data_IF_905679609956
#
_entry.id   IF_905679609956
#
_cell.length_a   1.000
_cell.length_b   1.000
_cell.length_c   1.000
_cell.angle_alpha   90.00
_cell.angle_beta   90.00
_cell.angle_gamma   90.00
#
_symmetry.space_group_name_H-M   'P 1'
#
loop_
_entity.id
_entity.type
_entity.pdbx_description
1 polymer ?
#
# COMPACT_ATOMS: atom_id res chain seq x y z
N UNK A 1 11.55 2.33 -17.36
CA UNK A 1 11.41 1.03 -17.55
C UNK A 1 11.26 -0.03 -16.77
N UNK A 2 10.29 -1.34 -17.34
CA UNK A 2 9.34 -1.61 -16.61
C UNK A 2 9.89 -3.22 -17.02
N UNK A 3 10.25 -3.90 -15.56
CA UNK A 3 10.95 -5.36 -16.08
C UNK A 3 10.42 -5.49 -14.98
N UNK A 4 9.54 -7.09 -15.06
CA UNK A 4 10.17 -8.34 -14.14
C UNK A 4 10.61 -9.20 -15.39
N UNK A 5 11.59 -9.98 -14.56
CA UNK A 5 12.43 -11.21 -14.39
C UNK A 5 13.54 -10.59 -15.30
N UNK A 6 14.83 -10.82 -15.18
CA UNK A 6 16.08 -10.72 -15.82
C UNK A 6 17.65 -11.01 -14.73
N UNK A 7 18.43 -11.37 -15.38
CA UNK A 7 19.60 -11.75 -14.85
C UNK A 7 20.29 -11.10 -15.37
N UNK A 8 21.54 -10.61 -14.12
CA UNK A 8 22.91 -10.01 -14.25
C UNK A 8 23.84 -8.97 -14.34
N UNK A 9 24.49 -8.58 -13.65
CA UNK A 9 25.30 -7.58 -13.49
C UNK A 9 25.53 -5.96 -13.03
N UNK A 10 26.30 -5.42 -12.26
CA UNK A 10 26.42 -5.68 -11.04
C UNK A 10 27.92 -4.90 -10.90
N UNK A 11 27.86 -4.11 -9.27
CA UNK A 11 29.20 -3.17 -8.87
C UNK A 11 29.35 -1.62 -9.17
N UNK A 12 29.36 -0.90 -8.80
CA UNK A 12 29.61 -0.68 -7.19
C UNK A 12 29.95 0.46 -6.80
N UNK A 13 30.22 1.45 -5.62
CA UNK A 13 31.47 1.52 -4.41
C UNK A 13 31.08 1.55 -3.04
N UNK A 14 31.95 3.07 -2.83
CA UNK A 14 31.72 2.61 -0.23
C UNK A 14 30.60 4.11 -0.34
N UNK A 15 31.19 3.60 1.05
CA UNK A 15 30.39 4.60 2.15
C UNK A 15 30.96 5.82 3.03
N UNK A 16 30.30 6.22 3.65
CA UNK A 16 30.79 7.70 4.45
C UNK A 16 29.83 8.84 5.36
N UNK A 17 29.57 9.56 6.42
CA UNK A 17 30.20 8.52 7.75
C UNK A 17 28.68 9.05 8.60
N UNK A 18 29.13 8.44 9.64
CA UNK A 18 28.26 8.89 11.15
C UNK A 18 29.16 9.02 11.75
N UNK A 19 29.19 9.18 13.40
CA UNK A 19 27.96 9.72 14.14
C UNK A 19 27.55 11.04 15.23
N UNK A 20 26.50 10.75 15.93
CA UNK A 20 26.19 10.69 17.62
C UNK A 20 25.49 11.99 18.32
N UNK A 21 25.14 10.85 19.40
CA UNK A 21 24.36 11.85 20.85
C UNK A 21 22.90 12.41 20.35
N UNK A 22 22.03 12.20 21.85
CA UNK A 22 21.98 11.68 23.06
C UNK A 22 20.74 11.77 23.79
N UNK A 23 20.34 11.03 24.42
CA UNK A 23 19.40 11.14 25.78
C UNK A 23 18.37 11.60 26.20
N UNK A 24 17.35 10.59 26.42
CA UNK A 24 16.25 10.72 27.89
C UNK A 24 15.51 11.80 27.64
N UNK A 25 14.38 11.43 27.24
CA UNK A 25 12.79 12.00 28.22
C UNK A 25 11.80 10.46 28.04
N UNK A 26 11.17 10.88 29.03
CA UNK A 26 9.96 10.34 29.43
C UNK A 26 9.27 10.23 28.32
N UNK A 27 8.97 9.06 27.18
CA UNK A 27 8.50 8.70 25.87
C UNK A 27 7.40 7.45 25.82
N UNK A 28 6.21 7.93 25.65
CA UNK A 28 5.52 6.94 24.72
C UNK A 28 5.91 6.85 23.66
N UNK A 29 6.53 5.51 23.63
CA UNK A 29 6.67 5.54 21.60
C UNK A 29 6.08 5.47 20.57
N UNK A 30 6.23 6.42 19.59
CA UNK A 30 5.24 6.13 18.43
C UNK A 30 6.15 5.92 17.12
N UNK A 31 6.05 4.79 16.85
CA UNK A 31 6.84 4.21 15.46
C UNK A 31 5.70 4.37 14.64
N UNK A 32 6.49 4.99 13.54
CA UNK A 32 5.87 5.27 11.87
C UNK A 32 6.32 3.94 11.10
N UNK A 33 5.31 2.82 11.05
CA UNK A 33 5.30 1.64 10.36
C UNK A 33 4.98 1.78 8.68
N UNK A 34 6.03 2.27 7.67
CA UNK A 34 5.48 2.47 6.36
C UNK A 34 5.95 1.34 5.69
N UNK A 35 4.50 0.57 5.61
CA UNK A 35 4.41 -0.59 4.62
C UNK A 35 4.91 -0.14 3.05
N UNK A 36 5.55 -0.90 2.59
CA UNK A 36 5.99 -0.94 1.11
C UNK A 36 6.33 -2.31 0.76
N UNK A 37 5.14 -2.54 -0.12
CA UNK A 37 5.11 -3.40 -1.41
C UNK A 37 5.51 -3.43 -2.34
N UNK A 38 6.89 -3.43 -2.22
CA UNK A 38 7.27 -4.11 -3.95
C UNK A 38 7.79 -2.46 -4.79
N UNK A 39 7.25 -1.46 -4.42
CA UNK A 39 7.30 -0.11 -5.24
C UNK A 39 8.74 0.91 -4.83
N UNK A 40 8.87 1.85 -5.20
CA UNK A 40 10.23 2.94 -4.94
C UNK A 40 9.96 3.84 -3.36
N UNK A 41 10.58 4.33 -2.45
CA UNK A 41 10.85 4.71 -0.97
C UNK A 41 10.44 6.32 -1.17
N UNK A 42 9.84 6.85 -2.05
CA UNK A 42 9.31 8.14 -1.70
C UNK A 42 8.93 8.80 -0.97
N UNK A 43 8.10 7.84 -0.29
CA UNK A 43 7.62 8.66 1.34
C UNK A 43 8.23 8.29 2.22
N UNK A 44 9.72 7.66 2.27
CA UNK A 44 10.63 7.71 3.56
C UNK A 44 11.45 9.43 3.45
N UNK A 45 11.78 9.74 1.88
CA UNK A 45 12.69 11.00 1.69
C UNK A 45 11.60 12.33 2.39
N UNK A 46 10.16 12.41 2.00
CA UNK A 46 9.19 13.00 2.58
C UNK A 46 9.21 13.31 3.97
N UNK A 47 8.69 11.84 4.75
CA UNK A 47 9.23 11.87 6.06
C UNK A 47 10.21 11.84 6.68
N UNK A 48 11.38 11.62 6.08
CA UNK A 48 12.42 11.64 7.18
C UNK A 48 13.19 13.58 7.24
N UNK A 49 12.65 14.40 6.84
CA UNK A 49 13.00 16.02 7.12
C UNK A 49 11.95 16.32 8.63
N UNK A 50 11.30 15.57 8.79
CA UNK A 50 9.88 16.60 9.95
C UNK A 50 10.62 15.82 11.33
N UNK A 51 11.05 16.97 12.50
CA UNK A 51 11.00 17.27 13.84
C UNK A 51 10.98 16.44 14.77
N UNK A 52 10.17 14.94 13.93
CA UNK A 52 9.37 14.01 15.30
C UNK A 52 9.89 14.17 16.46
N UNK A 53 9.32 14.53 17.69
CA UNK A 53 9.84 14.46 19.04
C UNK A 53 9.80 13.22 19.37
N UNK A 54 10.81 12.45 18.94
CA UNK A 54 10.82 10.73 19.53
C UNK A 54 9.90 9.52 19.33
N UNK A 55 9.56 9.73 17.65
CA UNK A 55 9.22 8.85 17.09
C UNK A 55 10.77 8.05 16.01
N UNK A 56 9.97 6.86 15.20
CA UNK A 56 10.94 6.24 14.81
C UNK A 56 10.29 5.39 13.46
N UNK A 57 11.05 6.17 12.15
CA UNK A 57 10.03 5.46 10.85
C UNK A 57 11.16 3.80 10.34
N UNK A 58 9.99 3.28 10.56
CA UNK A 58 10.25 1.77 9.81
C UNK A 58 9.73 1.20 8.86
N UNK A 59 10.40 0.46 7.53
CA UNK A 59 9.75 -0.06 6.54
C UNK A 59 9.51 -1.27 7.07
N UNK A 60 8.66 -1.76 6.78
CA UNK A 60 7.42 -3.45 7.17
C UNK A 60 7.60 -4.32 5.49
N UNK A 61 8.22 -4.68 5.24
CA UNK A 61 8.19 -5.83 3.68
C UNK A 61 8.14 -6.77 4.02
N UNK A 62 8.38 -7.93 3.43
CA UNK A 62 8.16 -9.21 3.56
C UNK A 62 9.38 -10.30 3.39
N UNK A 63 9.41 -11.14 3.83
CA UNK A 63 11.16 -11.80 3.55
C UNK A 63 11.55 -12.73 2.23
N UNK A 64 10.47 -12.23 1.25
CA UNK A 64 10.85 -12.38 -0.32
C UNK A 64 11.79 -11.79 -1.14
N UNK A 65 12.62 -12.80 -1.36
CA UNK A 65 13.85 -12.21 -2.02
C UNK A 65 14.01 -11.37 -3.42
N UNK A 66 11.91 -11.01 -3.79
CA UNK A 66 11.81 -9.80 -4.97
C UNK A 66 12.11 -8.70 -4.17
N UNK A 67 11.91 -8.49 -2.71
CA UNK A 67 11.89 -6.95 -1.67
C UNK A 67 13.58 -6.79 -1.35
N UNK A 68 14.40 -7.67 -1.90
CA UNK A 68 15.50 -7.56 -1.47
C UNK A 68 16.11 -6.01 -1.80
N UNK A 69 15.65 -5.64 -2.93
CA UNK A 69 16.54 -4.58 -3.82
C UNK A 69 15.93 -3.71 -3.09
N UNK A 70 14.73 -3.67 -1.98
CA UNK A 70 13.76 -2.40 -1.63
C UNK A 70 14.41 -2.73 -0.17
N UNK A 71 14.92 -4.28 0.69
CA UNK A 71 15.41 -3.42 1.71
C UNK A 71 17.05 -3.20 2.20
N UNK A 72 17.80 -3.59 0.93
CA UNK A 72 19.18 -3.05 0.78
C UNK A 72 18.80 -1.19 0.35
N UNK A 73 17.78 -1.26 0.24
CA UNK A 73 17.87 0.02 -0.05
C UNK A 73 17.06 1.44 0.71
N UNK A 74 16.41 0.97 1.67
CA UNK A 74 16.08 1.71 3.02
C UNK A 74 16.99 1.47 3.76
N UNK A 75 17.79 0.26 4.07
CA UNK A 75 19.08 0.41 5.30
C UNK A 75 20.39 1.36 4.54
N UNK A 76 20.17 1.61 3.14
CA UNK A 76 21.24 2.25 2.62
C UNK A 76 20.68 4.02 3.16
N UNK A 77 19.71 3.99 3.31
CA UNK A 77 18.96 5.50 3.32
C UNK A 77 19.03 5.32 5.00
N UNK A 78 19.29 4.69 5.75
CA UNK A 78 19.77 4.60 7.24
C UNK A 78 18.42 4.57 7.91
N UNK A 79 18.14 4.03 7.21
CA UNK A 79 16.01 3.27 8.15
C UNK A 79 16.00 2.21 8.31
N UNK A 80 14.91 1.75 9.48
CA UNK A 80 15.01 0.31 9.83
C UNK A 80 14.09 -0.25 8.49
N UNK A 81 14.11 -1.30 8.32
CA UNK A 81 13.73 -2.57 7.72
C UNK A 81 13.19 -3.36 8.05
N UNK A 82 11.82 -4.08 8.31
CA UNK A 82 12.01 -5.23 9.28
C UNK A 82 11.00 -6.21 8.06
N UNK A 83 11.53 -7.43 8.28
CA UNK A 83 11.08 -8.20 7.30
C UNK A 83 9.84 -9.15 8.11
N UNK A 84 8.54 -9.62 7.50
CA UNK A 84 7.57 -10.85 8.23
C UNK A 84 7.41 -11.64 6.74
N UNK A 85 6.16 -12.00 6.81
CA UNK A 85 4.83 -12.59 6.20
C UNK A 85 4.62 -11.98 4.85
N UNK A 86 4.34 -12.63 4.21
CA UNK A 86 3.74 -12.11 2.85
C UNK A 86 2.73 -12.13 2.64
N UNK A 87 1.44 -12.83 3.36
CA UNK A 87 -0.10 -12.23 3.08
C UNK A 87 -0.44 -11.87 4.78
N UNK A 88 0.24 -12.14 6.14
CA UNK A 88 0.17 -11.70 7.41
C UNK A 88 0.67 -10.41 7.05
N UNK A 89 -0.19 -9.10 6.89
CA UNK A 89 0.45 -8.14 7.70
C UNK A 89 0.31 -7.92 8.83
N UNK A 90 -1.01 -7.99 9.39
CA UNK A 90 -1.22 -8.07 10.59
C UNK A 90 -0.24 -8.45 11.85
N UNK A 91 0.31 -9.42 11.57
CA UNK A 91 1.81 -10.23 12.02
C UNK A 91 3.04 -8.90 11.69
N UNK A 92 3.03 -9.09 10.83
CA UNK A 92 4.18 -8.09 10.14
C UNK A 92 4.69 -6.68 10.85
N UNK A 93 3.12 -5.93 11.35
CA UNK A 93 2.78 -4.54 11.87
C UNK A 93 3.72 -5.09 13.41
N UNK A 94 2.79 -6.06 14.19
CA UNK A 94 2.88 -6.50 15.45
C UNK A 94 4.34 -6.64 15.94
N UNK A 95 4.86 -7.58 14.94
CA UNK A 95 6.42 -8.26 15.13
C UNK A 95 7.03 -7.08 14.75
N UNK A 96 6.88 -5.91 13.95
CA UNK A 96 8.00 -4.51 13.96
C UNK A 96 7.70 -3.52 14.90
N UNK A 97 6.57 -3.34 15.21
CA UNK A 97 6.08 -2.45 16.61
C UNK A 97 6.77 -3.17 17.82
N UNK A 98 6.67 -4.06 18.14
CA UNK A 98 7.37 -4.81 19.18
C UNK A 98 8.73 -4.43 19.33
N UNK A 99 9.83 -5.18 17.96
CA UNK A 99 10.91 -4.61 18.19
C UNK A 99 11.72 -3.62 18.21
N UNK A 100 10.45 -2.23 17.70
CA UNK A 100 11.21 -1.53 17.86
C UNK A 100 10.39 -0.65 19.24
N UNK A 101 9.61 -1.54 20.01
CA UNK A 101 9.63 -0.96 21.20
C UNK A 101 8.30 0.18 21.06
N UNK A 102 7.69 0.38 19.96
CA UNK A 102 6.49 1.27 19.94
C UNK A 102 5.15 0.63 20.54
N UNK A 103 4.82 1.77 21.49
CA UNK A 103 3.12 1.56 21.85
C UNK A 103 2.14 1.72 21.21
N UNK A 104 2.51 2.92 19.59
CA UNK A 104 1.78 3.68 19.09
C UNK A 104 2.15 3.07 17.37
N UNK A 105 1.44 2.80 16.88
CA UNK A 105 1.96 2.30 15.74
C UNK A 105 1.25 3.18 14.41
N UNK A 106 1.66 4.38 13.76
CA UNK A 106 1.37 5.03 12.51
C UNK A 106 1.31 4.45 11.39
N UNK A 107 0.71 3.63 10.83
CA UNK A 107 0.37 2.77 9.26
C UNK A 107 0.27 4.08 8.34
N UNK A 108 1.08 4.19 6.99
CA UNK A 108 1.23 4.75 6.05
C UNK A 108 1.56 3.79 5.06
N UNK A 109 1.16 3.48 3.82
CA UNK A 109 1.40 2.41 2.36
C UNK A 109 2.42 3.32 1.53
N UNK A 110 3.28 2.47 1.04
CA UNK A 110 4.25 2.80 0.32
C UNK A 110 3.81 3.33 -1.31
N UNK A 111 2.25 2.96 -1.58
CA UNK A 111 1.95 3.34 -3.07
C UNK A 111 1.35 5.11 -2.40
N UNK A 112 1.50 5.51 -1.72
CA UNK A 112 1.28 6.91 -1.19
C UNK A 112 2.16 8.10 -1.10
N UNK A 113 2.79 7.85 -1.91
CA UNK A 113 4.55 8.94 -1.89
C UNK A 113 3.95 10.45 -1.20
N UNK A 114 2.77 10.92 -2.33
CA UNK A 114 2.50 12.32 -1.68
C UNK A 114 1.83 12.50 0.07
N UNK A 115 1.87 11.90 0.44
CA UNK A 115 1.77 11.61 1.95
C UNK A 115 2.31 13.04 2.71
N UNK A 116 1.56 13.71 3.48
CA UNK A 116 2.46 14.85 3.84
C UNK A 116 2.58 14.68 5.56
N UNK A 117 4.29 15.00 5.94
CA UNK A 117 4.32 14.78 7.49
C UNK A 117 3.47 16.03 8.48
N UNK A 118 3.00 16.88 7.97
CA UNK A 118 2.30 18.07 8.79
C UNK A 118 1.22 17.23 9.12
N UNK A 119 0.22 16.39 7.90
CA UNK A 119 -1.00 15.45 8.03
C UNK A 119 -1.25 14.84 8.74
N UNK A 120 0.33 14.24 8.77
CA UNK A 120 0.51 12.93 9.80
C UNK A 120 0.72 13.34 11.34
N UNK A 121 1.57 14.50 11.48
CA UNK A 121 1.41 15.09 12.88
C UNK A 121 0.32 15.94 13.34
N UNK A 122 -0.88 16.32 12.63
CA UNK A 122 -2.36 16.72 13.24
C UNK A 122 -2.72 15.32 13.21
N UNK A 123 -2.56 13.92 12.37
CA UNK A 123 -3.35 12.79 13.05
C UNK A 123 -2.88 12.44 14.03
N UNK A 124 -1.58 12.12 14.33
CA UNK A 124 -0.95 12.01 15.83
C UNK A 124 -1.26 12.64 16.82
N UNK A 125 -1.42 13.72 16.65
CA UNK A 125 -1.89 14.53 17.76
C UNK A 125 -3.49 14.62 18.20
N UNK A 126 -4.02 14.27 17.00
CA UNK A 126 -5.84 14.29 17.42
C UNK A 126 -5.99 12.88 17.50
N UNK A 127 -5.10 11.66 17.88
CA UNK A 127 -5.28 10.60 18.51
C UNK A 127 -5.14 10.15 19.95
N UNK A 128 -3.82 11.22 20.45
CA UNK A 128 -3.14 11.74 21.36
C UNK A 128 -4.21 12.46 21.97
N UNK A 129 -5.18 13.56 21.60
CA UNK A 129 -6.04 14.37 22.28
C UNK A 129 -7.43 13.42 22.45
N UNK A 130 -7.80 12.22 21.79
CA UNK A 130 -9.27 11.33 21.82
C UNK A 130 -9.06 10.12 22.64
N UNK A 131 -7.53 10.09 23.18
CA UNK A 131 -7.55 8.64 24.03
C UNK A 131 -8.34 7.71 23.34
N UNK A 132 -8.62 7.27 22.00
CA UNK A 132 -8.98 6.15 21.24
C UNK A 132 -8.24 5.01 21.12
N UNK A 133 -8.56 3.94 20.51
CA UNK A 133 -8.07 2.75 19.87
C UNK A 133 -7.40 2.79 18.90
N UNK A 134 -8.24 3.59 18.02
CA UNK A 134 -7.52 3.46 16.40
C UNK A 134 -7.91 4.85 16.63
N UNK A 135 -7.62 6.06 15.45
CA UNK A 135 -7.60 7.26 14.68
C UNK A 135 -7.40 7.42 13.41
N UNK A 136 -8.02 8.05 12.16
CA UNK A 136 -7.70 8.14 10.98
C UNK A 136 -8.43 8.94 10.24
N UNK A 137 -7.71 9.60 8.77
CA UNK A 137 -8.31 10.38 8.23
C UNK A 137 -9.40 9.71 6.59
N UNK A 138 -9.22 8.25 6.82
CA UNK A 138 -10.09 7.05 5.69
C UNK A 138 -11.38 7.22 5.98
N UNK A 139 -11.96 7.41 7.06
CA UNK A 139 -13.33 7.14 7.38
C UNK A 139 -14.38 8.09 7.85
N UNK A 140 -15.18 9.01 6.96
CA UNK A 140 -15.58 8.45 5.34
C UNK A 140 -14.03 9.26 5.12
N UNK A 141 -13.38 9.01 4.10
CA UNK A 141 -12.29 9.53 3.02
C UNK A 141 -12.94 11.26 2.62
N UNK A 142 -12.10 11.67 2.94
CA UNK A 142 -12.88 13.42 2.67
C UNK A 142 -11.31 14.19 2.39
N UNK A 143 -10.41 13.24 2.58
CA UNK A 143 -8.76 13.82 1.60
C UNK A 143 -8.59 13.08 0.38
N UNK A 144 -7.48 13.70 -0.56
CA UNK A 144 -7.49 12.67 -1.43
C UNK A 144 -7.37 10.75 -1.47
N UNK A 145 -7.33 10.28 -2.14
CA UNK A 145 -6.64 9.19 -2.36
C UNK A 145 -5.04 9.06 -2.54
N UNK A 146 -4.14 8.21 -1.72
CA UNK A 146 -3.41 8.35 -1.32
C UNK A 146 -2.48 9.70 -0.30
N UNK A 147 -3.37 9.86 0.27
CA UNK A 147 -3.08 10.66 1.76
C UNK A 147 -3.33 10.03 3.33
N UNK A 148 -3.59 8.63 2.73
CA UNK A 148 -4.01 7.85 4.20
C UNK A 148 -3.18 7.45 5.47
N UNK A 149 -3.57 7.93 6.48
CA UNK A 149 -3.17 7.94 7.47
C UNK A 149 -3.86 7.03 8.63
N UNK A 150 -3.44 5.71 9.25
CA UNK A 150 -4.17 5.30 10.13
C UNK A 150 -3.16 5.51 11.85
N UNK A 151 -3.55 5.97 12.63
CA UNK A 151 -3.04 5.32 13.84
C UNK A 151 -3.40 4.74 15.22
N UNK A 152 -2.67 3.52 15.38
CA UNK A 152 -3.38 2.62 16.04
C UNK A 152 -2.31 2.50 17.56
N UNK A 153 -3.51 1.86 18.75
CA UNK A 153 -2.26 1.27 19.55
C UNK A 153 -1.88 -0.39 19.23
N UNK A 154 -0.77 -0.55 19.65
CA UNK A 154 0.01 -1.74 19.43
C UNK A 154 -1.23 -2.92 20.37
N UNK A 155 -1.30 -2.76 21.43
CA UNK A 155 -2.61 -3.46 21.91
C UNK A 155 -4.15 -3.40 21.50
N UNK A 156 -4.40 -2.66 20.18
CA UNK A 156 -5.35 -2.88 19.41
C UNK A 156 -5.49 -3.81 18.51
N UNK A 157 -3.96 -3.82 17.64
CA UNK A 157 -3.16 -4.58 16.70
C UNK A 157 -3.06 -6.18 17.14
N UNK A 158 -2.36 -6.14 18.18
CA UNK A 158 -2.27 -7.35 19.08
C UNK A 158 -3.10 -7.68 19.43
N UNK A 159 -4.43 -7.49 19.77
CA UNK A 159 -5.70 -8.29 20.45
C UNK A 159 -6.37 -8.02 18.43
N UNK A 160 -6.38 -7.60 17.44
CA UNK A 160 -6.92 -7.98 16.55
C UNK A 160 -6.66 -9.19 15.65
N UNK A 161 -5.29 -9.23 15.79
CA UNK A 161 -4.40 -10.61 15.22
C UNK A 161 -4.62 -12.14 16.21
N UNK A 162 -5.25 -11.63 17.73
CA UNK A 162 -5.91 -12.89 18.12
C UNK A 162 -7.10 -13.19 18.37
N UNK A 163 -8.15 -12.02 17.95
CA UNK A 163 -9.38 -11.80 17.53
C UNK A 163 -10.51 -12.57 16.73
N UNK A 164 -9.63 -12.23 15.36
CA UNK A 164 -9.82 -12.29 14.17
C UNK A 164 -9.01 -13.55 13.70
N UNK A 165 -9.79 -14.18 12.40
CA UNK A 165 -9.52 -15.35 11.82
C UNK A 165 -9.91 -15.12 10.46
N UNK A 166 -9.92 -13.72 9.81
CA UNK A 166 -10.29 -13.44 8.55
C UNK A 166 -8.83 -13.28 7.87
N UNK A 167 -8.56 -13.74 7.07
CA UNK A 167 -7.44 -13.60 6.23
C UNK A 167 -7.75 -12.31 5.27
N UNK A 168 -8.60 -11.44 5.06
CA UNK A 168 -8.87 -10.02 4.93
C UNK A 168 -8.48 -9.21 5.79
N UNK A 169 -8.57 -9.21 7.39
CA UNK A 169 -7.97 -8.30 8.45
C UNK A 169 -6.65 -8.47 8.42
N UNK A 170 -6.17 -9.80 8.24
CA UNK A 170 -4.89 -9.99 8.37
C UNK A 170 -3.98 -9.17 6.91
N UNK A 171 -4.81 -9.49 5.88
CA UNK A 171 -4.04 -8.88 5.45
C UNK A 171 -4.32 -7.12 4.85
N UNK A 172 -5.43 -6.29 5.30
CA UNK A 172 -5.38 -5.09 5.59
C UNK A 172 -5.27 -4.45 7.02
N UNK A 173 -4.96 -4.87 7.70
CA UNK A 173 -4.42 -5.17 9.21
C UNK A 173 -5.39 -4.06 10.30
N UNK A 174 -6.45 -3.27 9.22
CA UNK A 174 -7.28 -2.28 10.50
C UNK A 174 -8.93 -2.69 10.33
N UNK A 175 -9.56 -3.60 9.27
CA UNK A 175 -11.04 -3.82 8.95
C UNK A 175 -11.30 -4.19 10.43
N UNK A 176 -11.07 -5.25 10.65
CA UNK A 176 -11.37 -6.21 12.47
C UNK A 176 -11.79 -5.05 13.20
N UNK A 177 -10.88 -4.14 14.06
CA UNK A 177 -10.29 -2.73 14.50
C UNK A 177 -11.58 -2.00 14.56
N UNK A 178 -11.81 -1.41 12.81
CA UNK A 178 -12.97 -0.37 12.45
C UNK A 178 -14.83 -0.97 12.40
N UNK A 179 -14.42 -2.14 11.88
CA UNK A 179 -16.03 -3.24 11.74
C UNK A 179 -16.56 -4.11 13.35
N UNK A 180 -16.06 -4.59 13.97
CA UNK A 180 -15.78 -5.13 15.08
C UNK A 180 -16.96 -4.24 16.46
N UNK A 181 -16.76 -3.18 15.74
CA UNK A 181 -17.26 -2.29 17.58
C UNK A 181 -17.17 -2.44 19.07
N UNK A 182 -15.74 -3.55 18.71
CA UNK A 182 -15.28 -3.64 20.32
C UNK A 182 -14.00 -2.75 20.44
N UNK A 183 -13.74 -1.81 19.77
CA UNK A 183 -12.96 -0.88 19.69
C UNK A 183 -13.38 0.24 20.19
N UNK A 184 -12.63 1.47 20.37
CA UNK A 184 -13.08 2.76 20.53
C UNK A 184 -11.92 3.20 19.10
N UNK A 185 -12.54 3.87 18.09
CA UNK A 185 -12.69 4.43 16.87
C UNK A 185 -12.51 6.07 16.38
N UNK A 186 -11.83 6.73 16.51
CA UNK A 186 -11.74 8.29 16.01
C UNK A 186 -11.74 8.51 14.03
N UNK A 187 -11.84 9.63 13.82
CA UNK A 187 -11.20 10.20 12.63
C UNK A 187 -11.43 12.09 12.74
N UNK A 188 -10.50 12.02 11.92
CA UNK A 188 -10.30 13.25 11.35
C UNK A 188 -10.91 13.40 9.78
N UNK A 189 -11.76 14.86 9.30
CA UNK A 189 -12.21 14.89 8.44
C UNK A 189 -11.73 16.79 7.49
N UNK A 190 -11.35 16.42 6.00
CA UNK A 190 -11.45 17.55 5.68
C UNK A 190 -12.78 18.34 5.77
N UNK A 191 -12.54 19.94 5.59
CA UNK A 191 -13.88 20.55 5.21
C UNK A 191 -14.31 20.72 3.99
N UNK A 192 -13.48 20.23 3.12
CA UNK A 192 -13.90 20.01 1.78
C UNK A 192 -13.36 18.40 0.91
N UNK A 193 -14.77 17.93 0.77
CA UNK A 193 -14.63 16.42 0.48
C UNK A 193 -13.85 16.63 -1.00
N UNK A 194 -12.91 15.83 -0.78
CA UNK A 194 -11.85 15.24 -1.85
C UNK A 194 -11.06 14.23 -2.17
N UNK A 195 -11.89 13.39 -1.87
CA UNK A 195 -11.59 12.04 -2.06
C UNK A 195 -12.01 10.92 -3.09
N UNK A 196 -12.48 11.86 -4.25
CA UNK A 196 -12.22 11.87 -5.53
C UNK A 196 -10.96 12.50 -6.35
N UNK A 197 -10.06 13.03 -6.16
CA UNK A 197 -8.58 13.10 -6.30
C UNK A 197 -7.99 11.80 -5.88
N UNK A 198 -6.85 11.48 -6.59
CA UNK A 198 -6.43 10.47 -6.99
C UNK A 198 -4.59 10.34 -7.17
N UNK A 199 -4.00 10.45 -6.32
CA UNK A 199 -2.71 10.47 -5.99
C UNK A 199 -2.18 9.52 -5.05
N UNK A 200 -2.29 8.27 -5.08
CA UNK A 200 -1.94 7.00 -4.96
C UNK A 200 -0.97 6.25 -6.20
N UNK A 201 0.02 5.46 -6.58
CA UNK A 201 0.60 4.65 -7.52
C UNK A 201 0.04 2.67 -7.73
N UNK A 202 -1.04 2.65 -7.63
CA UNK A 202 -1.24 1.36 -8.43
C UNK A 202 -1.01 1.08 -9.86
N UNK A 203 -1.61 2.02 -10.64
CA UNK A 203 -1.55 1.44 -11.79
C UNK A 203 -0.40 2.64 -13.05
N UNK A 204 -0.54 1.95 -13.92
CA UNK A 204 0.87 3.00 -15.22
C UNK A 204 0.04 4.35 -15.16
N UNK A 205 -1.11 4.48 -15.16
CA UNK A 205 -1.50 6.15 -15.48
C UNK A 205 -1.58 6.43 -14.31
N UNK A 206 -1.33 6.18 -12.88
CA UNK A 206 -0.95 6.81 -11.75
C UNK A 206 0.33 7.23 -11.71
N UNK A 207 1.57 6.56 -12.04
CA UNK A 207 2.74 6.58 -11.87
C UNK A 207 3.15 8.58 -12.63
N UNK A 208 2.69 8.30 -13.66
CA UNK A 208 2.75 8.91 -15.56
C UNK A 208 2.01 10.49 -14.13
N UNK A 209 1.00 10.38 -13.46
CA UNK A 209 1.03 11.72 -13.05
C UNK A 209 1.45 11.31 -11.54
N UNK A 210 2.04 11.43 -10.81
CA UNK A 210 2.71 11.55 -9.81
C UNK A 210 4.02 12.07 -10.10
N UNK A 211 4.70 11.00 -11.79
CA UNK A 211 5.89 11.71 -11.74
C UNK A 211 6.09 13.15 -12.12
N UNK A 212 4.82 13.19 -12.98
CA UNK A 212 4.73 14.67 -13.58
C UNK A 212 4.86 15.88 -12.04
N UNK A 213 3.98 15.36 -11.00
CA UNK A 213 4.23 15.97 -9.39
C UNK A 213 5.69 16.44 -9.27
N UNK A 214 6.01 15.16 -8.94
CA UNK A 214 7.74 15.25 -8.79
C UNK A 214 8.33 16.41 -9.76
N UNK A 215 8.34 16.05 -11.22
CA UNK A 215 8.85 17.08 -12.04
C UNK A 215 8.64 17.90 -11.81
N UNK A 216 7.76 18.80 -11.49
CA UNK A 216 7.66 20.09 -10.78
C UNK A 216 8.00 20.78 -9.80
N UNK A 217 7.92 20.20 -8.71
CA UNK A 217 8.70 20.61 -7.72
C UNK A 217 9.99 20.60 -7.78
N UNK A 218 10.49 19.44 -8.60
CA UNK A 218 12.07 19.37 -8.75
C UNK A 218 12.89 21.30 -8.93
N UNK A 219 13.96 20.74 -8.31
CA UNK A 219 14.78 20.30 -7.45
C UNK A 219 14.23 19.87 -5.98
N UNK A 220 13.24 20.42 -5.49
CA UNK A 220 12.49 20.27 -4.18
C UNK A 220 11.73 18.68 -4.23
N UNK A 221 12.04 18.97 -3.06
CA UNK A 221 11.15 17.30 -2.54
C UNK A 221 10.07 17.76 -1.36
N UNK A 222 10.23 18.40 -0.57
CA UNK A 222 9.51 18.99 0.70
C UNK A 222 8.48 19.78 0.20
N UNK A 223 7.55 19.15 -0.35
CA UNK A 223 6.52 20.07 -1.00
C UNK A 223 5.13 19.22 -0.63
N UNK A 224 3.93 20.25 0.12
CA UNK A 224 2.76 19.84 0.74
C UNK A 224 1.18 19.09 0.20
N UNK A 225 1.04 18.97 0.73
CA UNK A 225 -0.31 18.58 -0.04
C UNK A 225 -1.15 19.87 -0.74
N UNK A 226 -0.79 20.67 -0.04
CA UNK A 226 -1.74 22.28 -0.49
C UNK A 226 -1.04 22.56 -1.41
N UNK A 227 0.37 21.88 -1.84
CA UNK A 227 0.85 22.53 -3.37
C UNK A 227 0.34 21.43 -4.67
N UNK A 228 0.46 20.34 -4.23
CA UNK A 228 -0.48 20.23 -5.14
C UNK A 228 -1.78 19.88 -5.06
N UNK A 229 -3.09 20.33 -4.39
CA UNK A 229 -3.82 20.28 -4.43
C UNK A 229 -4.13 22.07 -5.45
N UNK A 230 -3.26 22.90 -5.56
CA UNK A 230 -3.13 24.20 -5.77
C UNK A 230 -2.96 23.74 -7.33
N UNK A 231 -1.71 22.95 -7.48
CA UNK A 231 -1.36 22.79 -8.95
C UNK A 231 -2.06 21.77 -9.58
N UNK A 232 -3.30 21.00 -8.91
CA UNK A 232 -4.30 19.97 -9.53
C UNK A 232 -5.55 21.12 -9.84
N UNK A 233 -5.61 22.14 -9.39
CA UNK A 233 -6.69 23.36 -9.89
C UNK A 233 -5.95 24.10 -11.12
N UNK A 234 -4.45 24.55 -11.25
CA UNK A 234 -3.91 25.35 -12.03
C UNK A 234 -4.29 24.60 -13.26
N UNK A 235 -3.61 22.82 -12.74
CA UNK A 235 -2.95 22.35 -14.77
C UNK A 235 -4.13 21.03 -14.82
N UNK A 236 -5.34 20.93 -14.69
CA UNK A 236 -5.86 19.65 -14.03
C UNK A 236 -5.71 18.46 -15.24
N UNK A 237 -5.17 18.84 -16.59
CA UNK A 237 -5.18 17.93 -17.79
C UNK A 237 -3.80 17.12 -17.34
N UNK A 238 -2.64 17.84 -16.02
CA UNK A 238 -1.70 16.89 -15.81
C UNK A 238 -2.31 15.47 -14.89
N UNK A 239 -3.39 15.84 -14.30
CA UNK A 239 -4.01 14.77 -13.92
C UNK A 239 -4.98 13.85 -14.49
N UNK A 240 -5.44 14.09 -15.65
CA UNK A 240 -6.37 13.55 -16.40
C UNK A 240 -5.88 12.11 -16.74
N UNK A 241 -5.18 11.94 -16.86
CA UNK A 241 -4.71 9.92 -16.65
C UNK A 241 -5.53 9.23 -16.06
N UNK A 242 -5.30 8.99 -14.29
CA UNK A 242 -5.59 8.17 -13.36
C UNK A 242 -7.06 8.66 -13.18
N UNK A 243 -7.98 9.99 -13.48
CA UNK A 243 -8.69 10.59 -13.07
C UNK A 243 -10.04 9.47 -13.61
N UNK A 244 -10.01 8.67 -14.39
CA UNK A 244 -11.21 7.72 -14.86
C UNK A 244 -10.99 6.25 -13.85
N UNK A 245 -9.87 5.93 -13.17
CA UNK A 245 -9.76 4.82 -12.10
C UNK A 245 -10.46 5.26 -10.93
N UNK A 246 -11.30 3.92 -10.50
CA UNK A 246 -12.01 4.14 -8.54
C UNK A 246 -11.21 3.60 -7.74
N UNK A 247 -10.87 4.65 -6.74
CA UNK A 247 -10.27 4.32 -5.17
C UNK A 247 -10.56 2.96 -5.23
N UNK A 248 -9.64 2.25 -3.89
CA UNK A 248 -9.35 1.05 -3.99
C UNK A 248 -10.01 0.03 -4.80
N UNK A 249 -10.10 0.09 -6.37
CA UNK A 249 -10.50 -0.77 -7.09
C UNK A 249 -9.58 -2.26 -6.73
N UNK A 250 -8.25 -2.03 -6.48
CA UNK A 250 -7.41 -2.85 -6.85
C UNK A 250 -7.42 -4.07 -5.20
N UNK A 251 -8.15 -3.94 -4.40
CA UNK A 251 -8.59 -4.63 -3.08
C UNK A 251 -10.15 -5.63 -3.42
N UNK A 252 -10.87 -4.82 -4.29
CA UNK A 252 -11.95 -5.97 -4.66
C UNK A 252 -11.63 -6.69 -5.96
N UNK A 253 -10.64 -6.99 -6.40
CA UNK A 253 -9.98 -7.59 -6.84
C UNK A 253 -9.35 -8.97 -7.06
N UNK A 254 -9.55 -10.38 -7.24
CA UNK A 254 -8.62 -11.39 -7.37
C UNK A 254 -7.85 -11.89 -7.74
N UNK A 255 -6.66 -12.13 -8.09
CA UNK A 255 -5.21 -12.40 -8.65
C UNK A 255 -5.26 -12.78 -10.25
N UNK A 256 -6.51 -13.75 -10.07
CA UNK A 256 -7.06 -13.66 -11.72
C UNK A 256 -7.52 -12.93 -12.44
N UNK A 257 -8.06 -11.86 -11.59
CA UNK A 257 -8.88 -10.72 -12.27
C UNK A 257 -7.81 -9.56 -12.82
N UNK A 258 -6.84 -9.46 -11.76
CA UNK A 258 -5.96 -8.55 -11.63
C UNK A 258 -4.93 -9.36 -13.00
N UNK A 259 -5.13 -10.13 -13.28
CA UNK A 259 -3.55 -10.69 -14.17
C UNK A 259 -4.49 -10.30 -15.70
N UNK A 260 -5.83 -10.73 -15.47
CA UNK A 260 -6.92 -10.30 -16.97
C UNK A 260 -6.72 -8.89 -17.71
N UNK A 261 -6.95 -7.91 -16.48
CA UNK A 261 -6.96 -5.97 -16.45
C UNK A 261 -5.50 -6.05 -17.08
N UNK A 262 -4.23 -6.46 -16.58
CA UNK A 262 -3.17 -6.56 -17.11
C UNK A 262 -3.01 -6.93 -18.36
N UNK A 263 -3.38 -8.70 -18.83
CA UNK A 263 -3.55 -8.80 -20.14
C UNK A 263 -4.20 -8.49 -21.12
N UNK A 264 -5.20 -7.73 -20.79
CA UNK A 264 -6.45 -7.15 -21.81
C UNK A 264 -5.49 -5.90 -22.49
N UNK A 265 -4.16 -5.27 -21.72
CA UNK A 265 -3.33 -3.85 -21.94
C UNK A 265 -2.47 -4.69 -23.11
N UNK A 266 -2.19 -5.62 -23.24
CA UNK A 266 -1.01 -6.52 -23.80
C UNK A 266 -1.18 -7.53 -24.90
N UNK A 267 -2.21 -8.59 -24.51
CA UNK A 267 -2.73 -9.39 -25.50
C UNK A 267 -4.30 -8.84 -26.04
N UNK A 268 -4.52 -8.50 -27.43
CA UNK A 268 -5.35 -8.29 -27.84
C UNK A 268 -7.09 -8.91 -27.86
N UNK A 269 -7.41 -8.56 -26.71
CA UNK A 269 -8.83 -8.64 -25.77
C UNK A 269 -8.13 -9.94 -24.89
N UNK A 270 -7.14 -9.85 -24.38
CA UNK A 270 -6.87 -10.94 -23.30
C UNK A 270 -6.40 -11.90 -22.69
N UNK A 271 -6.53 -12.73 -24.36
CA UNK A 271 -5.75 -14.20 -24.70
C UNK A 271 -6.24 -14.59 -25.90
N UNK A 272 -5.39 -15.72 -26.35
CA UNK A 272 -5.54 -16.41 -27.82
C UNK A 272 -7.02 -16.43 -28.53
N UNK A 273 -7.89 -16.22 -27.83
CA UNK A 273 -9.13 -17.06 -28.56
C UNK A 273 -10.43 -16.09 -27.91
N UNK A 274 -10.74 -15.61 -28.97
CA UNK A 274 -11.91 -14.33 -29.09
C UNK A 274 -13.54 -14.95 -28.09
N UNK A 275 -13.41 -16.35 -28.70
CA UNK A 275 -14.52 -17.50 -27.54
C UNK A 275 -14.48 -17.69 -26.23
N UNK A 276 -12.94 -17.51 -25.51
CA UNK A 276 -13.08 -17.53 -24.31
C UNK A 276 -12.68 -16.51 -23.21
N UNK A 277 -13.03 -15.24 -23.85
CA UNK A 277 -13.22 -14.24 -22.97
C UNK A 277 -13.94 -13.99 -22.03
N UNK A 278 -13.45 -13.63 -20.90
CA UNK A 278 -14.25 -13.84 -19.55
C UNK A 278 -15.48 -12.95 -19.35
N UNK A 279 -15.50 -12.10 -20.27
CA UNK A 279 -16.58 -10.91 -20.50
C UNK A 279 -17.69 -11.77 -21.11
N UNK A 280 -17.33 -12.87 -21.92
CA UNK A 280 -18.90 -13.78 -22.71
C UNK A 280 -19.22 -14.50 -21.92
N UNK A 281 -18.58 -15.03 -20.44
CA UNK A 281 -19.52 -15.76 -19.46
C UNK A 281 -20.16 -15.44 -18.31
N UNK A 282 -19.01 -14.11 -17.83
CA UNK A 282 -19.70 -13.93 -16.48
C UNK A 282 -18.35 -12.57 -16.10
N UNK A 283 -19.09 -11.72 -16.70
CA UNK A 283 -18.17 -10.49 -16.91
C UNK A 283 -17.41 -9.87 -15.62
N UNK A 284 -16.07 -10.00 -15.36
CA UNK A 284 -15.87 -9.51 -13.98
C UNK A 284 -15.59 -10.76 -13.16
N UNK A 285 -16.45 -11.42 -13.42
CA UNK A 285 -16.21 -12.62 -12.35
C UNK A 285 -15.34 -14.17 -12.75
N UNK A 286 -15.45 -14.16 -14.33
CA UNK A 286 -14.66 -15.52 -14.94
C UNK A 286 -13.71 -15.74 -14.25
N UNK A 287 -13.11 -16.71 -14.08
CA UNK A 287 -12.05 -17.11 -13.66
C UNK A 287 -10.93 -17.21 -15.13
N UNK A 288 -10.83 -16.21 -15.51
CA UNK A 288 -9.70 -15.97 -16.62
C UNK A 288 -8.60 -16.97 -17.03
N UNK A 289 -7.53 -17.49 -15.45
CA UNK A 289 -6.18 -18.71 -15.12
C UNK A 289 -6.56 -19.12 -13.96
N UNK A 290 -5.89 -19.89 -14.34
CA UNK A 290 -5.88 -21.27 -13.79
C UNK A 290 -4.89 -21.90 -12.97
N UNK A 291 -4.69 -22.02 -11.34
CA UNK A 291 -3.39 -22.52 -10.51
C UNK A 291 -3.42 -23.91 -11.20
N UNK A 292 -4.59 -24.68 -11.27
CA UNK A 292 -4.57 -26.34 -11.48
C UNK A 292 -6.23 -26.71 -12.04
N UNK A 293 -6.15 -27.77 -12.87
CA UNK A 293 -7.07 -28.34 -12.92
C UNK A 293 -7.07 -29.97 -13.02
N UNK A 294 -7.87 -30.82 -12.98
CA UNK A 294 -8.38 -32.50 -12.24
C UNK A 294 -9.50 -32.26 -12.84
N UNK A 295 -9.17 -33.75 -14.10
CA UNK A 295 -11.46 -33.96 -14.43
C UNK A 295 -12.04 -32.62 -14.63
N UNK A 296 -13.12 -32.42 -14.62
CA UNK A 296 -13.92 -31.30 -14.43
C UNK A 296 -13.81 -30.26 -13.52
N UNK A 297 -12.94 -30.15 -12.73
CA UNK A 297 -12.76 -29.70 -11.63
C UNK A 297 -11.80 -28.16 -12.27
N UNK A 298 -11.22 -27.05 -11.94
CA UNK A 298 -10.57 -25.93 -12.01
C UNK A 298 -10.04 -25.01 -10.80
N UNK A 299 -9.31 -24.72 -10.38
CA UNK A 299 -8.92 -23.62 -9.20
C UNK A 299 -8.33 -22.48 -9.89
N UNK A 300 -8.93 -21.37 -9.69
CA UNK A 300 -8.34 -20.21 -9.97
C UNK A 300 -6.89 -20.18 -9.36
N UNK A 301 -6.09 -18.19 -9.26
CA UNK A 301 -4.97 -18.14 -9.11
C UNK A 301 -5.13 -17.77 -7.56
N UNK A 302 -6.70 -17.66 -6.80
CA UNK A 302 -6.71 -17.28 -5.59
C UNK A 302 -6.94 -18.91 -4.52
N UNK A 303 -7.03 -19.72 -5.28
CA UNK A 303 -7.37 -20.98 -4.59
C UNK A 303 -8.81 -21.29 -4.48
N UNK A 304 -9.85 -21.26 -5.06
CA UNK A 304 -11.24 -21.30 -5.23
C UNK A 304 -11.22 -22.34 -6.07
N UNK A 305 -11.92 -23.46 -5.98
CA UNK A 305 -12.70 -24.65 -6.73
C UNK A 305 -13.87 -24.51 -7.37
N UNK A 306 -14.48 -24.32 -8.82
CA UNK A 306 -14.72 -24.10 -9.92
C UNK A 306 -15.40 -25.69 -10.28
N UNK A 307 -16.07 -26.17 -11.04
CA UNK A 307 -16.45 -27.09 -11.94
C UNK A 307 -16.81 -26.50 -13.40
N UNK A 308 -15.89 -26.49 -14.07
CA UNK A 308 -16.39 -26.38 -15.36
C UNK A 308 -17.24 -26.90 -16.51
N UNK A 309 -18.46 -26.19 -16.38
CA UNK A 309 -19.27 -26.48 -16.69
C UNK A 309 -19.85 -25.94 -18.04
N UNK A 310 -18.52 -25.11 -19.25
CA UNK A 310 -19.08 -24.58 -20.09
C UNK A 310 -17.90 -24.81 -21.08
N UNK A 311 -16.67 -24.96 -21.24
CA UNK A 311 -15.51 -25.64 -21.89
C UNK A 311 -14.42 -26.54 -22.08
N UNK A 312 -15.57 -27.79 -20.87
CA UNK A 312 -14.85 -29.25 -20.70
C UNK A 312 -13.38 -28.99 -20.96
N UNK A 313 -12.74 -28.32 -19.62
CA UNK A 313 -11.49 -28.05 -19.55
C UNK A 313 -10.34 -27.76 -20.32
N UNK A 314 -10.85 -27.09 -21.67
CA UNK A 314 -10.04 -26.27 -22.82
C UNK A 314 -9.88 -24.77 -22.37
N UNK A 315 -8.94 -24.86 -21.20
CA UNK A 315 -8.53 -23.50 -20.64
C UNK A 315 -7.61 -23.07 -21.14
N UNK A 316 -7.33 -21.26 -20.74
CA UNK A 316 -6.28 -20.58 -21.24
C UNK A 316 -5.12 -20.66 -21.43
N UNK A 317 -4.45 -21.28 -22.33
CA UNK A 317 -3.59 -22.16 -22.45
C UNK A 317 -1.94 -21.77 -22.90
N UNK A 318 -1.85 -20.25 -22.61
CA UNK A 318 0.06 -19.61 -22.24
C UNK A 318 -0.19 -18.64 -21.71
N UNK A 319 0.36 -18.04 -20.32
CA UNK A 319 0.82 -16.99 -20.48
C UNK A 319 2.47 -17.32 -20.23
#
# INVERSE_FOLDING_TARGET
>A
MWLGSSRQRGHCIPDGLRPKLASAAGKTAVGTTVEVTGRRAGVLEKTGGSGHSGGGVVVATSVDVRNQPLVDHVIRLGFACEQGSETDVLDRFVQAARRHHADIVVRITGDCPLVDPELVDECIRQFRSTGVDYFSNTQPPTFPDGLDIEVVTLTALERAMQESASAHDHEHVTPFIRESGIFRCGSMHNPTNLSSLRWTVDEPEDFEVISRVFEHFAPEIHFGWREVLALQRAEPQWFTPNRGLSRNQGSALGTGQKLWNRAKRVIPGGNMLLSKRAEMFLPEQWPAYFSKAKGCKVWDLDGNEYIDMSIMGIGTNTL
#
